data_IF_907926915205
#
_entry.id   IF_907926915205
#
_cell.length_a   1.000
_cell.length_b   1.000
_cell.length_c   1.000
_cell.angle_alpha   90.00
_cell.angle_beta   90.00
_cell.angle_gamma   90.00
#
_symmetry.space_group_name_H-M   'P 1'
#
loop_
_entity.id
_entity.type
_entity.pdbx_description
1 polymer ?
#
# COMPACT_ATOMS: atom_id res chain seq x y z
N UNK A 1 -22.05 -21.46 3.98
CA UNK A 1 -21.51 -20.45 4.06
C UNK A 1 -19.72 -20.64 4.58
N UNK A 2 -19.68 -19.43 4.26
CA UNK A 2 -17.80 -19.11 4.28
C UNK A 2 -17.76 -19.10 5.41
N UNK A 3 -15.84 -20.09 5.65
CA UNK A 3 -14.93 -19.89 6.44
C UNK A 3 -14.84 -18.41 7.49
N UNK A 4 -15.30 -17.85 6.75
CA UNK A 4 -14.96 -16.00 7.43
C UNK A 4 -15.90 -15.49 7.78
N UNK A 5 -17.74 -16.23 7.83
CA UNK A 5 -19.03 -15.29 8.15
C UNK A 5 -18.95 -16.35 9.77
N UNK A 6 -17.89 -18.18 9.76
CA UNK A 6 -18.36 -18.62 10.79
C UNK A 6 -17.38 -18.26 11.74
N UNK A 7 -16.25 -17.61 11.62
CA UNK A 7 -15.09 -16.66 12.39
C UNK A 7 -15.93 -15.66 12.64
N UNK A 8 -16.69 -15.17 12.81
CA UNK A 8 -17.54 -14.05 13.14
C UNK A 8 -16.08 -12.61 13.43
N UNK A 9 -15.95 -12.03 14.76
CA UNK A 9 -15.16 -11.25 15.22
C UNK A 9 -13.69 -11.56 14.75
N UNK A 10 -13.12 -12.82 14.72
CA UNK A 10 -12.08 -13.03 14.50
C UNK A 10 -11.10 -13.21 13.35
N UNK A 11 -12.29 -12.76 12.15
CA UNK A 11 -12.28 -12.52 11.17
C UNK A 11 -12.25 -11.11 10.41
N UNK A 12 -11.96 -10.24 11.58
CA UNK A 12 -11.80 -8.95 11.11
C UNK A 12 -10.73 -8.50 9.91
N UNK A 13 -9.65 -8.86 10.69
CA UNK A 13 -8.25 -9.07 9.60
C UNK A 13 -8.76 -9.60 8.47
N UNK A 14 -9.37 -10.04 8.25
CA UNK A 14 -9.42 -10.57 6.77
C UNK A 14 -10.39 -9.90 6.05
N UNK A 15 -11.57 -9.72 6.48
CA UNK A 15 -12.43 -8.60 5.90
C UNK A 15 -11.80 -7.67 5.88
N UNK A 16 -10.96 -6.82 6.30
CA UNK A 16 -10.40 -5.18 5.85
C UNK A 16 -9.19 -5.70 4.96
N UNK A 17 -8.40 -6.97 4.88
CA UNK A 17 -7.60 -6.81 3.97
C UNK A 17 -8.48 -7.21 2.49
N UNK A 18 -9.65 -8.09 2.47
CA UNK A 18 -10.31 -7.73 1.63
C UNK A 18 -10.93 -6.23 0.82
N UNK A 19 -11.39 -5.57 1.83
CA UNK A 19 -11.65 -4.08 1.89
C UNK A 19 -10.56 -3.62 1.34
N UNK A 20 -9.29 -3.54 1.62
CA UNK A 20 -8.33 -2.80 1.01
C UNK A 20 -8.05 -3.72 -0.49
N UNK A 21 -7.90 -4.54 -0.73
CA UNK A 21 -7.77 -5.24 -1.70
C UNK A 21 -8.89 -4.63 -2.72
N UNK A 22 -9.81 -4.63 -2.63
CA UNK A 22 -11.11 -3.79 -3.28
C UNK A 22 -10.87 -2.83 -3.80
N UNK A 23 -10.39 -1.33 -2.55
CA UNK A 23 -9.51 -0.20 -3.00
C UNK A 23 -8.13 -0.58 -4.09
N UNK A 24 -7.52 -1.02 -3.63
CA UNK A 24 -6.18 -1.49 -4.64
C UNK A 24 -6.15 -1.56 -5.91
N UNK A 25 -7.75 -2.52 -5.89
CA UNK A 25 -7.97 -2.44 -7.67
C UNK A 25 -8.52 -1.60 -8.25
N UNK A 26 -9.53 -0.90 -7.70
CA UNK A 26 -9.70 0.02 -7.97
C UNK A 26 -8.94 1.24 -7.93
N UNK A 27 -8.01 1.53 -7.56
CA UNK A 27 -6.73 2.85 -7.68
C UNK A 27 -6.11 2.15 -8.83
N UNK A 28 -5.78 1.07 -9.33
CA UNK A 28 -5.15 0.25 -10.24
C UNK A 28 -5.43 0.62 -11.65
N UNK A 29 -7.48 0.61 -11.58
CA UNK A 29 -7.47 0.93 -12.80
C UNK A 29 -8.02 2.27 -13.09
N UNK A 30 -7.68 3.42 -12.17
CA UNK A 30 -7.82 4.70 -12.17
C UNK A 30 -5.88 4.94 -13.15
N UNK A 31 -5.45 4.25 -12.40
CA UNK A 31 -3.88 4.51 -12.70
C UNK A 31 -4.00 4.19 -14.59
N UNK A 32 -4.59 3.20 -14.79
CA UNK A 32 -4.85 2.56 -15.86
C UNK A 32 -5.18 3.54 -16.64
N UNK A 33 -6.10 3.96 -16.50
CA UNK A 33 -7.53 4.68 -16.99
C UNK A 33 -6.97 6.16 -17.55
N UNK A 34 -5.80 6.94 -16.20
CA UNK A 34 -5.43 8.20 -16.89
C UNK A 34 -4.04 7.50 -17.87
N UNK A 35 -3.67 6.52 -18.29
CA UNK A 35 -2.48 6.30 -18.95
C UNK A 35 -1.19 6.29 -18.44
N UNK A 36 -1.28 6.44 -16.59
CA UNK A 36 -0.14 5.95 -15.90
C UNK A 36 0.67 5.03 -15.87
N UNK A 37 1.58 5.21 -16.42
CA UNK A 37 2.50 3.88 -16.26
C UNK A 37 3.16 3.48 -14.58
N UNK A 38 2.68 4.03 -13.98
CA UNK A 38 3.41 3.71 -12.74
C UNK A 38 2.47 3.10 -11.63
N UNK A 39 3.23 2.17 -11.09
CA UNK A 39 2.41 0.96 -9.70
C UNK A 39 1.96 2.24 -9.10
N UNK A 40 0.46 2.15 -8.20
CA UNK A 40 0.15 3.06 -7.37
C UNK A 40 0.58 2.69 -5.66
N UNK A 41 1.45 1.51 -6.03
CA UNK A 41 2.01 1.09 -4.45
C UNK A 41 3.29 1.77 -4.22
N UNK A 42 4.14 2.31 -5.08
CA UNK A 42 4.82 3.02 -5.21
C UNK A 42 4.43 4.22 -4.74
N UNK A 43 2.94 4.79 -5.22
CA UNK A 43 2.88 6.35 -5.01
C UNK A 43 2.99 7.64 -3.16
N UNK A 44 3.21 6.45 -2.54
CA UNK A 44 3.59 6.97 -1.17
C UNK A 44 4.56 7.45 -0.79
N UNK A 45 5.86 6.38 -1.32
CA UNK A 45 7.31 6.77 -1.89
C UNK A 45 7.54 7.88 -2.42
N UNK A 46 7.18 7.78 -3.79
CA UNK A 46 7.25 9.00 -4.48
C UNK A 46 6.70 10.26 -4.03
N UNK A 47 5.39 10.34 -3.14
CA UNK A 47 4.77 11.36 -2.58
C UNK A 47 6.04 12.14 -1.73
N UNK A 48 6.03 11.20 -0.92
CA UNK A 48 7.24 11.67 0.21
C UNK A 48 8.65 12.05 -0.40
N UNK A 49 9.62 11.18 -1.36
CA UNK A 49 10.65 11.71 -1.76
C UNK A 49 9.69 13.52 -2.64
N UNK A 50 9.05 13.30 -3.11
CA UNK A 50 8.58 14.48 -4.08
C UNK A 50 8.04 15.56 -2.77
N UNK A 51 7.81 15.53 -1.47
CA UNK A 51 7.70 16.44 -0.50
C UNK A 51 9.11 17.33 0.13
N UNK A 52 10.22 16.13 0.48
CA UNK A 52 11.08 16.51 1.44
C UNK A 52 12.51 16.44 0.81
N UNK A 53 12.35 15.97 -0.78
CA UNK A 53 13.55 15.78 -1.26
C UNK A 53 14.35 14.79 -1.06
N UNK A 54 15.39 14.76 -1.16
CA UNK A 54 16.49 13.61 -0.63
C UNK A 54 16.03 13.44 1.00
N UNK A 55 15.77 12.41 1.37
CA UNK A 55 15.59 11.63 2.69
C UNK A 55 15.86 10.26 2.55
N UNK A 56 16.21 10.00 3.90
CA UNK A 56 17.55 8.56 4.39
C UNK A 56 16.12 7.83 4.42
N UNK A 57 16.93 6.21 4.25
CA UNK A 57 16.05 5.08 4.64
C UNK A 57 15.62 4.72 5.65
N UNK A 58 16.25 5.32 6.20
CA UNK A 58 15.55 5.23 7.92
C UNK A 58 14.56 6.06 8.18
N UNK A 59 14.68 7.28 7.87
CA UNK A 59 14.06 8.28 7.91
C UNK A 59 12.59 7.80 6.79
N UNK A 60 12.61 7.31 5.43
CA UNK A 60 11.78 6.76 5.14
C UNK A 60 10.58 5.50 5.74
N UNK A 61 11.17 4.63 6.80
CA UNK A 61 10.99 3.81 6.86
C UNK A 61 10.10 4.15 8.18
N UNK A 62 10.49 5.57 9.14
CA UNK A 62 9.64 6.16 9.94
C UNK A 62 8.06 6.97 9.63
N UNK A 63 8.35 7.19 8.65
CA UNK A 63 7.31 7.91 8.08
C UNK A 63 6.39 7.46 7.34
N UNK A 64 6.79 6.26 6.94
CA UNK A 64 5.73 5.28 6.07
C UNK A 64 5.32 4.57 6.87
N UNK A 65 5.65 4.18 8.52
CA UNK A 65 5.59 2.91 9.25
C UNK A 65 6.08 1.51 8.53
N UNK A 66 6.81 1.56 7.75
CA UNK A 66 7.08 0.19 7.07
C UNK A 66 8.47 -0.53 7.81
N UNK A 67 9.51 -1.41 7.82
CA UNK A 67 10.08 -1.75 8.07
C UNK A 67 11.42 -1.12 7.13
N UNK A 68 12.95 -1.19 7.47
CA UNK A 68 13.65 -0.68 7.12
C UNK A 68 13.82 -1.39 5.76
N UNK A 69 13.84 -3.08 5.24
CA UNK A 69 13.77 -4.05 4.55
C UNK A 69 12.67 -3.94 3.65
N UNK A 70 11.41 -3.44 4.42
CA UNK A 70 10.07 -2.98 3.19
C UNK A 70 10.51 -2.01 2.68
N UNK A 71 11.29 -0.95 2.82
CA UNK A 71 11.45 0.19 2.19
C UNK A 71 12.27 -0.17 0.94
N UNK A 72 13.10 -0.89 1.45
CA UNK A 72 14.52 -1.44 0.38
C UNK A 72 13.27 -2.56 -0.88
N UNK A 73 12.63 -2.79 -0.37
CA UNK A 73 11.22 -3.91 -1.26
C UNK A 73 10.95 -3.00 -2.19
N UNK A 74 9.90 -1.77 -1.46
CA UNK A 74 9.43 -0.85 -2.42
C UNK A 74 10.14 0.21 -3.00
N UNK A 75 11.22 0.26 -2.82
CA UNK A 75 12.17 1.36 -3.81
C UNK A 75 13.56 0.54 -4.68
N UNK A 76 13.28 -0.85 -4.83
CA UNK A 76 13.69 -1.83 -6.06
C UNK A 76 12.78 -1.95 -7.30
#
# INVERSE_FOLDING_TARGET
>A
MSIIDDLQELAIGSRLKRLYDTFAKDVAQIYKDEELTFEPKYFTLYYLISRRGEIGITEIADELALTHPGVIHLAK
#
